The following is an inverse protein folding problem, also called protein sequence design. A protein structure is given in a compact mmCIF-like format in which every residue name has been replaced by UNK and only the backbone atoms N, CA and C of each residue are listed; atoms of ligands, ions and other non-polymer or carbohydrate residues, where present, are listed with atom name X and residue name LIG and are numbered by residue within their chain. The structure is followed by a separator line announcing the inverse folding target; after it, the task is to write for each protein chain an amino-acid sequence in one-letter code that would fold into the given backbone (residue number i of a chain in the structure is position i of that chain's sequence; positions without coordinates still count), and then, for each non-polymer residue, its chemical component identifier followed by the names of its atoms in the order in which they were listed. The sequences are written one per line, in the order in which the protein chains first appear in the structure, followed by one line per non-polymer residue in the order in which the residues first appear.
data_IF_181222511237
#
_entry.id   IF_181222511237
#
_cell.length_a   1.000
_cell.length_b   1.000
_cell.length_c   1.000
_cell.angle_alpha   90.00
_cell.angle_beta   90.00
_cell.angle_gamma   90.00
#
_symmetry.space_group_name_H-M   'P 1'
#
loop_
_entity.id
_entity.type
_entity.pdbx_description
1 polymer ?
#
# COMPACT_ATOMS: atom_id res chain seq x y z
N UNK A 1 -23.76 3.78 -8.37
CA UNK A 1 -22.71 3.93 -8.62
C UNK A 1 -22.10 4.43 -9.72
N UNK A 2 -21.10 5.41 -9.82
CA UNK A 2 -20.74 6.51 -10.44
C UNK A 2 -19.78 5.56 -11.39
N UNK A 3 -19.53 5.43 -12.72
CA UNK A 3 -18.93 5.40 -13.28
C UNK A 3 -17.48 6.01 -13.54
N UNK A 4 -16.06 5.51 -13.24
CA UNK A 4 -15.30 5.78 -12.86
C UNK A 4 -14.52 5.70 -14.39
N UNK A 5 -14.47 6.90 -14.89
CA UNK A 5 -14.26 7.06 -16.54
C UNK A 5 -12.72 6.98 -16.42
N UNK A 6 -11.80 5.69 -17.38
CA UNK A 6 -10.62 5.44 -17.19
C UNK A 6 -10.34 6.93 -18.40
N UNK A 7 -9.19 7.60 -17.99
CA UNK A 7 -8.51 8.37 -18.89
C UNK A 7 -7.29 8.10 -19.55
N UNK A 8 -7.80 7.92 -20.70
CA UNK A 8 -6.68 7.43 -21.57
C UNK A 8 -5.22 7.97 -21.56
N UNK A 9 -4.28 7.14 -21.60
CA UNK A 9 -2.82 7.84 -21.10
C UNK A 9 -2.35 8.31 -22.19
N UNK A 10 -1.65 9.54 -21.48
CA UNK A 10 -0.77 10.61 -22.58
C UNK A 10 0.76 10.10 -22.26
N UNK A 11 0.77 9.96 -23.69
CA UNK A 11 1.88 9.41 -24.51
C UNK A 11 3.22 10.55 -23.58
N UNK A 12 3.85 10.54 -22.41
CA UNK A 12 4.67 11.33 -21.60
C UNK A 12 5.94 10.83 -22.42
N UNK A 13 6.73 11.62 -23.45
CA UNK A 13 7.61 11.74 -23.73
C UNK A 13 9.05 12.03 -23.47
N UNK A 14 9.40 11.17 -22.32
CA UNK A 14 10.79 11.66 -21.52
C UNK A 14 11.67 11.22 -22.00
N UNK A 15 12.62 11.20 -22.75
CA UNK A 15 13.90 10.72 -23.33
C UNK A 15 14.93 11.32 -22.07
N UNK A 16 14.61 10.96 -21.04
CA UNK A 16 15.85 10.53 -19.94
C UNK A 16 16.63 9.53 -20.27
N UNK A 17 18.28 9.72 -20.76
CA UNK A 17 19.03 8.35 -20.92
C UNK A 17 19.30 8.30 -19.80
N UNK A 18 18.59 7.43 -18.85
CA UNK A 18 19.20 6.72 -17.18
C UNK A 18 19.82 5.31 -18.12
N UNK A 19 21.33 5.18 -17.55
CA UNK A 19 21.89 4.05 -18.16
C UNK A 19 21.08 2.98 -16.77
N UNK A 20 19.83 2.26 -17.61
CA UNK A 20 19.46 1.34 -17.02
C UNK A 20 20.81 0.44 -16.18
N UNK A 21 20.43 -0.47 -14.86
CA UNK A 21 21.30 -1.15 -14.49
C UNK A 21 21.38 -2.62 -15.55
N UNK A 22 22.69 -3.17 -15.83
CA UNK A 22 22.21 -4.35 -16.96
C UNK A 22 22.15 -5.75 -16.69
N UNK A 23 21.65 -5.81 -14.89
CA UNK A 23 20.75 -6.85 -14.95
C UNK A 23 20.17 -7.04 -13.94
N UNK A 24 18.79 -7.51 -13.44
CA UNK A 24 17.60 -7.57 -12.10
C UNK A 24 18.88 -8.57 -11.10
N UNK A 25 19.56 -9.42 -11.29
CA UNK A 25 20.66 -10.07 -10.61
C UNK A 25 21.97 -9.17 -9.91
N UNK A 26 22.01 -8.05 -10.34
CA UNK A 26 23.62 -7.19 -10.39
C UNK A 26 23.37 -6.94 -8.40
N UNK A 27 24.85 -7.67 -8.51
CA UNK A 27 25.49 -7.55 -7.24
C UNK A 27 25.18 -6.02 -6.07
N UNK A 28 24.63 -5.71 -5.79
CA UNK A 28 24.80 -4.54 -4.75
C UNK A 28 25.61 -4.52 -3.70
N UNK A 29 26.54 -3.30 -3.48
CA UNK A 29 27.27 -2.97 -2.54
C UNK A 29 26.75 -3.26 -1.36
N UNK A 30 27.87 -3.32 -0.30
CA UNK A 30 27.16 -3.92 1.54
C UNK A 30 26.32 -2.58 1.42
N UNK A 31 26.68 -1.59 1.40
CA UNK A 31 26.18 0.14 1.50
C UNK A 31 24.31 -0.49 1.14
N UNK A 32 24.03 -0.54 -0.49
CA UNK A 32 22.83 -0.79 -1.09
C UNK A 32 22.12 -2.04 -0.67
N UNK A 33 23.39 -2.88 -0.09
CA UNK A 33 22.01 -3.75 0.38
C UNK A 33 21.37 -3.40 2.06
N UNK A 34 22.49 -3.00 2.50
CA UNK A 34 22.35 -3.16 3.75
C UNK A 34 21.03 -1.68 3.98
N UNK A 35 21.30 -1.04 3.10
CA UNK A 35 19.72 -0.04 2.53
C UNK A 35 18.50 -0.77 1.81
N UNK A 36 18.43 -1.60 1.31
CA UNK A 36 17.85 -2.17 0.35
C UNK A 36 17.02 -2.90 1.58
N UNK A 37 17.88 -3.82 3.02
CA UNK A 37 17.35 -4.53 3.39
C UNK A 37 16.45 -4.16 4.45
N UNK A 38 16.94 -2.67 4.90
CA UNK A 38 16.23 -1.35 5.64
C UNK A 38 15.35 -1.22 5.09
N UNK A 39 14.70 -0.98 4.09
CA UNK A 39 13.79 -0.61 3.36
C UNK A 39 12.54 -1.85 3.19
N UNK A 40 13.07 -3.28 3.03
CA UNK A 40 12.26 -4.22 2.92
C UNK A 40 11.66 -4.64 4.35
N UNK A 41 12.40 -4.19 5.48
CA UNK A 41 12.05 -4.46 6.83
C UNK A 41 10.85 -3.94 7.43
N UNK A 42 10.76 -2.56 6.43
CA UNK A 42 9.59 -1.55 6.74
C UNK A 42 7.90 -2.17 6.84
N UNK A 43 6.86 -1.80 7.16
CA UNK A 43 5.84 -2.16 6.75
C UNK A 43 5.34 -2.21 5.19
N UNK A 44 4.65 -2.89 4.69
CA UNK A 44 4.26 -3.35 3.18
C UNK A 44 3.97 -1.43 2.63
N UNK A 45 3.13 -1.18 3.12
CA UNK A 45 2.59 0.02 2.96
C UNK A 45 3.80 1.25 2.08
N UNK A 46 4.97 1.44 3.42
CA UNK A 46 5.95 2.17 3.13
C UNK A 46 7.13 1.74 2.68
N UNK A 47 7.26 -0.08 2.55
CA UNK A 47 8.31 -0.16 0.67
C UNK A 47 7.17 -0.17 -0.04
N UNK A 48 5.89 -0.34 -0.56
CA UNK A 48 5.08 0.59 -2.16
C UNK A 48 5.81 1.92 -2.04
N UNK A 49 5.29 2.98 -1.11
CA UNK A 49 5.79 4.19 -1.24
C UNK A 49 7.48 4.50 -1.35
N UNK A 50 8.11 3.63 -1.37
CA UNK A 50 9.53 4.15 -1.36
C UNK A 50 9.44 3.23 -2.91
N UNK A 51 9.08 2.29 -3.63
CA UNK A 51 9.07 1.85 -4.64
C UNK A 51 8.42 2.96 -5.96
N UNK A 52 7.14 3.46 -5.17
CA UNK A 52 6.56 4.46 -5.93
C UNK A 52 7.45 5.79 -6.05
N UNK A 53 7.91 6.37 -5.30
CA UNK A 53 8.82 7.45 -5.27
C UNK A 53 9.91 7.52 -6.11
N UNK A 54 10.55 6.10 -5.90
CA UNK A 54 11.73 5.96 -6.84
C UNK A 54 11.16 6.12 -8.84
N UNK A 55 9.99 5.03 -9.10
CA UNK A 55 9.63 4.81 -10.16
C UNK A 55 8.67 5.92 -10.58
N UNK A 56 8.02 6.58 -9.87
CA UNK A 56 6.76 7.16 -10.19
C UNK A 56 6.50 7.65 -11.65
N UNK A 57 7.74 7.86 -12.30
CA UNK A 57 7.48 8.41 -13.89
C UNK A 57 6.79 7.45 -14.86
N UNK A 58 7.29 6.06 -14.04
CA UNK A 58 7.48 5.00 -15.24
C UNK A 58 5.82 4.23 -14.82
N UNK A 59 5.70 4.16 -13.55
CA UNK A 59 4.75 3.02 -12.99
C UNK A 59 3.56 4.01 -12.45
N UNK A 60 3.30 5.44 -12.41
CA UNK A 60 2.48 6.16 -11.60
C UNK A 60 1.16 5.69 -11.97
N UNK A 61 0.87 5.32 -13.27
CA UNK A 61 -0.81 4.43 -13.88
C UNK A 61 -1.00 2.89 -13.51
N UNK A 62 0.49 2.44 -12.98
CA UNK A 62 -0.45 1.10 -11.78
C UNK A 62 -0.44 1.32 -10.73
N UNK A 63 -0.24 2.56 -9.54
CA UNK A 63 0.11 2.99 -8.56
C UNK A 63 -1.60 2.09 -7.93
N UNK A 64 -2.48 2.50 -8.69
CA UNK A 64 -4.08 1.88 -8.16
C UNK A 64 -4.36 0.32 -8.30
N UNK A 65 -3.45 -0.17 -9.24
CA UNK A 65 -3.55 -1.81 -8.56
C UNK A 65 -2.54 -2.60 -7.68
N UNK A 66 -1.45 -1.48 -7.48
CA UNK A 66 -0.45 -1.76 -6.53
C UNK A 66 -1.05 -1.79 -4.76
N UNK A 67 -2.06 -0.86 -4.96
CA UNK A 67 -2.44 -0.34 -3.81
C UNK A 67 -4.13 -0.81 -3.46
N UNK A 68 -4.97 -2.23 -4.41
CA UNK A 68 -6.13 -2.10 -3.98
C UNK A 68 -6.03 -3.45 -4.25
N UNK A 69 -5.11 -4.16 -5.03
CA UNK A 69 -4.72 -5.65 -5.03
C UNK A 69 -3.85 -5.96 -5.07
N UNK A 70 -2.70 -5.78 -5.04
CA UNK A 70 -1.11 -6.30 -4.85
C UNK A 70 -1.14 -6.49 -3.35
N UNK A 71 -0.83 -4.66 -2.76
CA UNK A 71 -0.84 -4.85 -1.04
C UNK A 71 -1.87 -5.16 -0.13
N UNK A 72 -3.60 -5.31 -0.90
CA UNK A 72 -4.44 -6.11 -0.23
C UNK A 72 -4.27 -7.60 0.03
N UNK A 73 -4.16 -7.87 -1.10
CA UNK A 73 -3.52 -9.64 -1.23
C UNK A 73 -2.04 -10.33 -0.24
N UNK A 74 -1.23 -9.33 -0.50
CA UNK A 74 0.35 -9.63 0.70
C UNK A 74 -0.31 -9.10 2.00
N UNK A 75 -1.31 -8.37 1.81
CA UNK A 75 -1.61 -8.40 3.99
C UNK A 75 -2.48 -9.62 4.29
N UNK A 76 -3.49 -9.62 3.25
CA UNK A 76 -4.27 -11.18 3.71
C UNK A 76 -3.36 -12.36 3.68
N UNK A 77 -2.09 -12.57 2.96
CA UNK A 77 -1.40 -13.65 3.00
C UNK A 77 -0.80 -13.90 4.36
N UNK A 78 -0.37 -12.50 4.76
CA UNK A 78 0.52 -12.32 5.65
C UNK A 78 -0.80 -12.67 6.70
N UNK A 79 -1.47 -12.15 7.05
CA UNK A 79 -3.00 -12.20 8.00
C UNK A 79 -2.74 -13.81 8.29
N UNK A 80 -3.30 -14.50 6.96
CA UNK A 80 -3.63 -15.88 7.27
C UNK A 80 -2.14 -16.49 8.43
N UNK A 81 -0.85 -16.25 7.73
CA UNK A 81 0.17 -16.95 8.54
C UNK A 81 0.21 -16.56 9.52
N UNK A 82 0.02 -15.38 10.22
CA UNK A 82 -0.50 -14.80 11.24
C UNK A 82 -1.56 -15.23 12.17
N UNK A 83 -2.62 -15.99 11.75
CA UNK A 83 -4.06 -16.32 11.97
C UNK A 83 -4.65 -15.39 12.74
N UNK A 84 -4.33 -14.02 11.94
CA UNK A 84 -5.82 -13.58 11.96
C UNK A 84 -6.23 -13.02 10.79
N UNK A 85 -7.66 -12.79 11.43
CA UNK A 85 -8.89 -13.19 10.34
C UNK A 85 -9.42 -11.42 10.20
N UNK A 86 -9.09 -10.64 10.49
CA UNK A 86 -9.92 -9.76 10.77
C UNK A 86 -9.05 -8.06 10.69
N UNK A 87 -9.41 -7.32 9.37
CA UNK A 87 -7.59 -6.48 9.13
C UNK A 87 -7.54 -5.29 10.19
N UNK A 88 -9.10 -4.93 11.19
CA UNK A 88 -8.58 -3.89 12.09
C UNK A 88 -7.94 -4.54 13.06
N UNK A 89 -7.69 -5.82 13.26
CA UNK A 89 -6.49 -6.25 14.51
C UNK A 89 -5.20 -6.42 13.75
N UNK A 90 -5.29 -6.27 12.23
CA UNK A 90 -3.86 -6.71 12.02
C UNK A 90 -2.93 -5.40 12.02
N UNK A 91 -1.86 -5.55 12.49
CA UNK A 91 -0.04 -5.27 12.41
C UNK A 91 0.29 -5.55 11.14
N UNK A 92 0.37 -4.33 10.39
CA UNK A 92 1.03 -4.70 9.32
C UNK A 92 2.64 -5.40 9.00
N UNK A 93 2.75 -6.46 8.48
CA UNK A 93 3.69 -7.33 8.19
C UNK A 93 4.87 -6.27 7.19
N UNK A 94 6.13 -7.31 6.85
CA UNK A 94 7.05 -6.53 5.77
C UNK A 94 7.65 -7.95 5.10
N UNK A 95 7.30 -8.77 5.53
CA UNK A 95 8.16 -9.97 4.33
C UNK A 95 7.20 -11.09 4.39
N UNK A 96 7.10 -12.24 3.54
CA UNK A 96 6.74 -13.24 4.07
C UNK A 96 7.60 -14.58 3.61
N UNK A 97 7.66 -15.82 4.33
CA UNK A 97 8.51 -17.08 3.77
C UNK A 97 8.28 -17.39 2.37
N UNK A 98 9.21 -18.57 1.82
CA UNK A 98 8.52 -19.08 0.08
C UNK A 98 7.10 -19.79 0.28
N UNK A 99 6.64 -20.33 1.34
CA UNK A 99 5.51 -20.81 1.56
C UNK A 99 4.08 -19.71 1.24
N UNK A 100 4.18 -19.02 2.34
CA UNK A 100 3.80 -17.92 2.36
C UNK A 100 3.14 -16.63 0.88
N UNK A 101 4.59 -16.61 0.48
CA UNK A 101 4.50 -16.06 -0.65
C UNK A 101 4.49 -16.99 -2.16
N UNK A 102 4.44 -18.44 -2.29
CA UNK A 102 3.85 -18.81 -2.89
C UNK A 102 2.04 -18.71 -2.98
N UNK A 103 1.57 -19.08 -2.05
CA UNK A 103 0.15 -18.04 -1.19
C UNK A 103 -0.23 -16.79 -1.82
N UNK A 104 0.44 -15.93 -1.57
CA UNK A 104 0.25 -14.68 -2.38
C UNK A 104 0.42 -14.88 -3.87
N UNK A 105 0.89 -15.24 -4.51
CA UNK A 105 1.10 -15.11 -5.78
C UNK A 105 -0.06 -16.16 -6.36
N UNK A 106 -0.62 -17.47 -5.51
CA UNK A 106 -1.79 -18.16 -6.52
C UNK A 106 -2.59 -17.01 -6.54
N UNK A 107 -3.13 -16.58 -5.23
CA UNK A 107 -4.13 -15.64 -4.72
C UNK A 107 -4.15 -14.81 -5.94
N UNK A 108 -3.14 -13.69 -6.16
CA UNK A 108 -2.43 -12.61 -7.10
C UNK A 108 -3.39 -13.43 -8.49
N UNK A 109 -2.87 -14.28 -8.45
CA UNK A 109 -3.25 -14.94 -10.22
C UNK A 109 -4.47 -15.39 -9.98
N UNK A 110 -5.32 -15.95 -9.32
CA UNK A 110 -6.76 -16.03 -9.57
C UNK A 110 -7.37 -14.81 -9.25
N UNK A 111 -7.14 -13.72 -8.49
CA UNK A 111 -7.88 -12.61 -8.69
C UNK A 111 -7.50 -12.02 -10.23
N UNK A 112 -6.85 -11.54 -11.06
CA UNK A 112 -6.35 -11.44 -12.31
C UNK A 112 -7.12 -12.03 -13.34
N UNK A 113 -7.85 -13.63 -12.67
CA UNK A 113 -8.35 -14.67 -13.63
C UNK A 113 -9.52 -14.46 -13.30
N UNK A 114 -10.31 -13.94 -12.22
CA UNK A 114 -11.93 -14.18 -12.22
C UNK A 114 -12.56 -13.34 -12.76
N UNK A 115 -13.72 -13.09 -13.94
CA UNK A 115 -13.96 -12.26 -14.74
C UNK A 115 -14.57 -11.28 -14.01
N UNK A 116 -15.37 -11.27 -13.15
CA UNK A 116 -15.62 -9.99 -12.37
C UNK A 116 -14.51 -9.02 -12.14
N UNK A 117 -13.41 -9.52 -12.38
CA UNK A 117 -12.11 -8.19 -12.01
C UNK A 117 -11.07 -8.28 -13.09
N UNK A 118 -12.24 -8.79 -14.61
CA UNK A 118 -11.53 -8.03 -16.10
C UNK A 118 -11.20 -6.88 -16.13
N UNK A 119 -11.51 -5.62 -15.55
CA UNK A 119 -11.22 -4.20 -15.14
C UNK A 119 -9.82 -4.37 -14.91
N UNK A 120 -9.38 -4.66 -13.81
CA UNK A 120 -7.99 -5.04 -13.64
C UNK A 120 -6.95 -5.60 -14.02
N UNK A 121 -7.25 -6.54 -15.13
CA UNK A 121 -6.48 -7.16 -15.43
C UNK A 121 -6.06 -6.13 -17.12
N UNK A 122 -7.13 -5.70 -17.79
CA UNK A 122 -7.21 -4.80 -18.67
C UNK A 122 -6.82 -3.38 -18.67
N UNK A 123 -7.06 -2.94 -17.33
CA UNK A 123 -6.34 -1.81 -17.26
C UNK A 123 -5.22 -1.34 -16.62
N UNK A 124 -4.29 -2.61 -16.07
CA UNK A 124 -2.95 -2.83 -15.69
C UNK A 124 -2.32 -3.62 -16.37
N UNK A 125 -1.92 -4.01 -17.39
CA UNK A 125 -1.16 -5.15 -18.18
C UNK A 125 0.23 -5.12 -17.80
N UNK A 126 0.95 -4.50 -17.50
CA UNK A 126 2.24 -4.61 -16.70
C UNK A 126 2.03 -5.53 -15.18
N UNK A 127 0.96 -4.70 -14.97
CA UNK A 127 1.09 -5.66 -13.30
C UNK A 127 0.28 -7.11 -13.20
N UNK A 128 0.39 -7.13 -14.34
CA UNK A 128 -0.63 -8.97 -14.27
C UNK A 128 0.40 -9.95 -14.00
N UNK A 129 0.53 -10.75 -12.87
CA UNK A 129 1.00 -11.99 -12.14
C UNK A 129 1.42 -13.13 -13.35
N UNK A 130 2.09 -13.97 -13.72
CA UNK A 130 2.70 -14.81 -14.33
C UNK A 130 2.29 -16.14 -13.63
N UNK A 131 1.11 -17.18 -13.87
CA UNK A 131 0.31 -18.34 -13.42
C UNK A 131 1.74 -19.38 -13.48
N UNK A 132 2.40 -19.92 -12.33
CA UNK A 132 3.62 -20.89 -12.32
C UNK A 132 3.04 -21.84 -11.35
N UNK A 133 3.73 -23.07 -11.62
CA UNK A 133 3.56 -24.09 -10.60
C UNK A 133 4.20 -24.34 -9.29
N UNK A 134 3.93 -24.68 -8.41
CA UNK A 134 4.66 -24.20 -6.73
C UNK A 134 6.11 -24.29 -6.86
N UNK A 135 6.73 -26.01 -7.89
CA UNK A 135 8.18 -25.84 -8.15
C UNK A 135 8.72 -24.93 -8.53
N UNK A 136 8.21 -24.55 -9.77
CA UNK A 136 8.78 -23.28 -10.67
C UNK A 136 8.32 -21.40 -9.84
N UNK A 137 7.71 -21.57 -9.51
CA UNK A 137 7.31 -20.30 -8.08
C UNK A 137 8.31 -20.58 -7.27
N UNK A 138 8.75 -21.47 -6.28
CA UNK A 138 9.68 -21.34 -5.45
C UNK A 138 11.04 -21.51 -6.17
N UNK A 139 11.48 -21.83 -7.39
CA UNK A 139 12.97 -22.03 -8.06
C UNK A 139 12.74 -19.97 -8.52
N UNK A 140 11.86 -19.78 -8.95
CA UNK A 140 12.08 -18.13 -9.34
C UNK A 140 12.20 -17.18 -8.10
N UNK A 141 11.54 -17.42 -6.85
CA UNK A 141 11.51 -16.56 -5.75
C UNK A 141 12.92 -16.81 -5.19
N UNK A 142 13.59 -18.28 -4.67
CA UNK A 142 15.30 -18.37 -4.14
C UNK A 142 16.02 -17.47 -6.09
N UNK A 143 15.94 -17.57 -7.09
CA UNK A 143 16.91 -17.56 -8.13
C UNK A 143 16.37 -15.91 -8.46
N UNK A 144 15.91 -15.44 -8.26
CA UNK A 144 15.34 -13.80 -8.77
C UNK A 144 14.43 -12.96 -8.09
N UNK A 145 13.66 -13.49 -7.16
CA UNK A 145 12.98 -12.64 -6.36
C UNK A 145 13.50 -12.44 -4.86
N UNK A 146 14.24 -13.17 -4.18
CA UNK A 146 14.73 -12.47 -3.14
C UNK A 146 16.38 -12.86 -3.28
N UNK A 147 16.36 -11.11 -3.10
CA UNK A 147 16.95 -10.21 -3.56
C UNK A 147 18.94 -10.28 -2.74
N UNK A 148 18.25 -10.36 -1.54
CA UNK A 148 19.10 -10.03 -0.08
C UNK A 148 19.45 -12.10 0.31
N UNK A 149 18.74 -12.91 -0.03
CA UNK A 149 19.06 -14.15 0.42
C UNK A 149 18.79 -14.42 2.01
N UNK A 150 18.05 -14.05 2.20
CA UNK A 150 17.47 -14.40 3.86
C UNK A 150 16.19 -15.59 3.88
N UNK A 151 15.94 -16.05 2.34
CA UNK A 151 14.53 -17.12 2.36
C UNK A 151 13.20 -16.48 2.81
N UNK A 152 12.99 -15.01 2.59
CA UNK A 152 11.99 -14.30 2.78
C UNK A 152 11.19 -13.19 1.58
N UNK A 153 10.39 -13.05 0.81
CA UNK A 153 10.14 -12.21 0.26
C UNK A 153 9.11 -10.59 0.37
N UNK A 154 9.23 -10.17 0.48
CA UNK A 154 9.20 -8.33 0.73
C UNK A 154 8.50 -8.01 -0.50
N UNK A 155 7.39 -6.91 -0.18
CA UNK A 155 6.65 -6.29 -1.02
C UNK A 155 7.60 -5.62 -2.11
N UNK A 156 8.51 -4.93 -1.34
CA UNK A 156 9.84 -4.47 -2.90
C UNK A 156 10.47 -5.08 -3.63
N UNK A 157 10.57 -6.33 -2.93
CA UNK A 157 11.03 -6.93 -3.56
C UNK A 157 9.82 -7.94 -4.79
N UNK A 158 8.92 -8.26 -4.39
CA UNK A 158 7.83 -8.65 -5.30
C UNK A 158 7.71 -7.42 -6.39
N UNK A 159 7.71 -6.13 -5.91
CA UNK A 159 7.27 -4.90 -6.97
C UNK A 159 8.53 -4.75 -8.11
N UNK A 160 9.88 -4.87 -7.15
CA UNK A 160 10.98 -5.10 -8.74
C UNK A 160 10.95 -5.71 -9.55
N UNK A 161 10.46 -7.14 -9.23
CA UNK A 161 10.55 -8.78 -9.82
C UNK A 161 9.24 -8.20 -11.08
N UNK A 162 8.10 -7.13 -10.68
CA UNK A 162 7.06 -7.71 -11.45
C UNK A 162 7.06 -6.48 -12.21
N UNK A 163 8.07 -5.65 -12.10
CA UNK A 163 8.45 -4.32 -12.79
C UNK A 163 9.54 -5.00 -13.72
N UNK A 164 9.91 -5.54 -13.21
CA UNK A 164 11.80 -5.69 -13.97
C UNK A 164 12.10 -4.98 -15.25
N UNK A 165 11.39 -4.78 -16.13
CA UNK A 165 11.27 -4.01 -17.64
C UNK A 165 12.18 -2.72 -17.30
N UNK A 166 12.01 -1.66 -16.16
CA UNK A 166 12.70 -0.90 -16.01
C UNK A 166 12.80 -0.40 -14.64
N UNK A 167 12.54 -1.80 -13.78
CA UNK A 167 12.94 -1.80 -12.30
C UNK A 167 13.83 -2.79 -12.18
N UNK A 168 14.75 -2.54 -10.96
CA UNK A 168 15.81 -3.09 -10.44
C UNK A 168 16.47 -2.59 -9.27
N UNK A 169 17.26 -3.74 -8.17
CA UNK A 169 17.78 -3.79 -6.91
C UNK A 169 18.75 -2.84 -6.77
N UNK A 170 19.65 -3.02 -8.04
CA UNK A 170 20.71 -1.50 -7.94
C UNK A 170 20.43 -0.38 -8.30
N UNK A 171 19.59 -0.06 -9.31
CA UNK A 171 18.66 1.31 -9.76
C UNK A 171 17.82 1.79 -8.82
N UNK A 172 17.12 1.18 -8.04
CA UNK A 172 16.36 1.41 -7.17
C UNK A 172 17.44 1.50 -5.72
N UNK A 173 17.87 1.31 -5.21
CA UNK A 173 19.18 1.36 -4.20
C UNK A 173 19.53 3.41 -4.32
N UNK A 174 19.90 3.14 -6.11
CA UNK A 174 20.55 4.37 -6.47
C UNK A 174 19.40 5.77 -6.27
N UNK A 175 18.18 5.56 -6.92
CA UNK A 175 17.04 6.55 -7.39
C UNK A 175 16.43 7.15 -5.07
N UNK A 176 16.71 5.81 -4.56
CA UNK A 176 15.68 5.95 -3.41
C UNK A 176 16.95 6.14 -2.28
N UNK A 177 18.30 6.01 -2.33
CA UNK A 177 19.19 6.86 -1.48
C UNK A 177 19.74 8.03 -1.82
N UNK A 178 19.61 8.59 -3.00
CA UNK A 178 20.20 10.01 -3.44
C UNK A 178 18.61 11.03 -3.06
N UNK A 179 17.49 10.51 -2.83
CA UNK A 179 16.06 10.97 -2.37
C UNK A 179 16.13 11.60 -0.82
N UNK A 180 16.13 12.58 -0.58
CA UNK A 180 16.13 12.77 0.83
C UNK A 180 15.54 12.14 1.48
N UNK A 181 15.41 12.10 3.39
CA UNK A 181 15.28 11.73 3.97
C UNK A 181 13.50 12.14 3.75
N UNK A 182 12.54 11.38 4.57
CA UNK A 182 10.96 11.60 4.38
C UNK A 182 10.92 13.00 4.96
N UNK A 183 10.14 14.03 4.12
CA UNK A 183 10.01 15.07 4.87
C UNK A 183 9.14 15.04 5.92
N UNK A 184 8.91 16.17 6.65
CA UNK A 184 8.34 16.44 8.02
C UNK A 184 7.04 16.46 8.11
N UNK A 185 6.77 17.25 6.90
CA UNK A 185 5.23 16.92 7.04
C UNK A 185 4.45 15.62 5.87
N UNK A 186 5.44 15.25 5.19
CA UNK A 186 4.58 13.41 4.91
C UNK A 186 4.61 13.09 5.70
N UNK A 187 5.98 12.77 6.88
CA UNK A 187 5.89 11.87 7.97
C UNK A 187 5.18 11.74 8.84
N UNK A 188 4.49 13.84 8.79
CA UNK A 188 3.11 13.84 10.06
C UNK A 188 1.91 13.37 9.79
N UNK A 189 1.27 13.21 8.08
CA UNK A 189 0.59 12.89 7.11
C UNK A 189 0.52 11.15 7.60
N UNK A 190 1.48 10.90 7.47
CA UNK A 190 1.63 9.12 7.34
C UNK A 190 1.08 9.02 8.96
N UNK A 191 1.69 9.63 10.05
CA UNK A 191 1.15 9.37 11.66
C UNK A 191 0.09 9.48 11.34
N UNK A 192 -0.39 10.32 10.77
CA UNK A 192 -2.20 10.52 11.01
C UNK A 192 -2.58 9.52 11.04
N UNK A 193 -2.58 9.22 9.72
CA UNK A 193 -2.94 8.00 8.94
C UNK A 193 -3.07 6.68 9.91
N UNK A 194 -2.32 6.59 10.27
CA UNK A 194 -1.93 5.41 11.58
C UNK A 194 -2.58 5.15 12.66
N UNK A 195 -2.41 7.18 13.10
CA UNK A 195 -3.60 7.08 14.05
C UNK A 195 -4.98 6.72 13.97
N UNK A 196 -5.36 7.35 12.69
CA UNK A 196 -6.73 6.97 12.19
C UNK A 196 -6.97 5.24 12.40
N UNK A 197 -6.03 4.19 11.49
CA UNK A 197 -6.06 2.68 11.82
C UNK A 197 -6.34 2.86 13.70
N UNK A 198 -5.67 3.08 14.40
CA UNK A 198 -5.71 2.66 15.67
C UNK A 198 -7.30 3.42 16.07
N UNK A 199 -8.13 4.53 15.78
CA UNK A 199 -9.03 4.88 16.38
C UNK A 199 -10.02 3.46 15.43
N UNK A 200 -9.82 3.12 14.21
CA UNK A 200 -11.07 2.17 13.26
C UNK A 200 -10.98 1.08 14.28
N UNK A 201 -9.72 0.57 14.78
CA UNK A 201 -9.42 -0.89 15.40
C UNK A 201 -9.88 -0.69 16.70
N UNK A 202 -10.51 0.29 17.74
CA UNK A 202 -10.47 0.36 19.11
C UNK A 202 -12.46 0.37 18.85
N UNK A 203 -13.21 1.58 17.33
CA UNK A 203 -14.55 1.52 17.01
C UNK A 203 -14.85 0.01 17.02
N UNK A 204 -13.98 -0.73 16.03
CA UNK A 204 -15.14 -1.99 15.55
C UNK A 204 -14.06 -2.97 16.38
N UNK A 205 -13.53 -2.78 17.11
CA UNK A 205 -13.32 -3.72 18.49
C UNK A 205 -14.93 -3.79 19.58
N UNK A 206 -15.07 -2.50 19.65
CA UNK A 206 -16.13 -1.85 20.61
C UNK A 206 -17.70 -2.58 19.92
N UNK A 207 -17.72 -2.44 18.59
CA UNK A 207 -18.15 -2.68 17.37
C UNK A 207 -19.07 -4.66 17.79
N UNK A 208 -17.66 -5.45 17.38
CA UNK A 208 -17.76 -6.73 17.59
C UNK A 208 -18.15 -7.36 18.81
N UNK A 209 -17.73 -6.90 20.08
CA UNK A 209 -18.01 -7.07 21.08
C UNK A 209 -19.54 -6.80 21.45
N UNK A 210 -19.97 -5.51 21.12
CA UNK A 210 -21.41 -5.48 20.95
C UNK A 210 -22.64 -6.14 20.43
N UNK A 211 -21.87 -6.59 18.88
CA UNK A 211 -22.75 -7.70 18.07
C UNK A 211 -22.68 -8.84 18.91
N UNK A 212 -21.66 -9.45 19.48
CA UNK A 212 -21.32 -10.91 20.43
C UNK A 212 -22.63 -10.21 21.33
N UNK A 213 -22.58 -9.53 21.95
CA UNK A 213 -23.21 -9.30 23.53
C UNK A 213 -24.78 -9.33 23.01
N UNK A 214 -24.93 -9.14 21.66
CA UNK A 214 -26.24 -8.72 21.37
C UNK A 214 -27.28 -10.20 20.66
N UNK A 215 -26.60 -11.09 20.83
CA UNK A 215 -26.89 -12.20 20.69
C UNK A 215 -27.39 -13.22 21.98
N UNK A 216 -26.74 -12.57 22.85
CA UNK A 216 -27.42 -12.85 24.39
C UNK A 216 -28.95 -12.72 24.53
N UNK A 217 -29.45 -13.87 25.42
CA UNK A 217 -31.16 -13.70 25.70
C UNK A 217 -31.01 -12.62 26.74
N UNK A 218 -32.29 -11.99 26.70
CA UNK A 218 -32.74 -11.24 27.69
C UNK A 218 -32.22 -9.74 27.72
N UNK A 219 -32.13 -8.72 29.01
CA UNK A 219 -32.03 -7.55 29.14
C UNK A 219 -30.82 -7.28 28.67
N UNK A 220 -29.42 -8.09 28.96
CA UNK A 220 -28.26 -8.16 28.60
C UNK A 220 -28.07 -8.03 27.09
N UNK A 221 -28.86 -8.81 26.23
CA UNK A 221 -28.99 -8.62 24.86
C UNK A 221 -29.21 -7.21 24.46
N UNK A 222 -30.32 -7.33 24.54
CA UNK A 222 -31.62 -6.23 24.67
C UNK A 222 -30.16 -4.45 24.57
N UNK A 223 -30.14 -4.37 25.54
CA UNK A 223 -28.31 -3.32 26.10
C UNK A 223 -27.70 -3.39 25.29
N UNK A 224 -26.95 -4.03 24.71
CA UNK A 224 -26.38 -4.54 23.77
C UNK A 224 -26.56 -4.14 22.40
N UNK A 225 -27.95 -4.49 21.70
CA UNK A 225 -28.36 -4.21 20.55
C UNK A 225 -28.87 -3.08 20.57
N UNK A 226 -29.35 -1.89 22.15
CA UNK A 226 -29.54 -0.82 21.70
C UNK A 226 -28.25 0.38 22.25
N UNK A 227 -27.14 -0.59 22.23
CA UNK A 227 -26.05 0.49 22.03
C UNK A 227 -25.08 0.22 20.79
N UNK A 228 -25.41 -0.85 20.15
CA UNK A 228 -24.91 -1.13 19.02
C UNK A 228 -25.59 -0.43 17.69
N UNK A 229 -26.59 0.14 18.15
CA UNK A 229 -27.74 1.41 16.93
C UNK A 229 -27.07 2.10 17.71
N UNK A 230 -26.26 2.55 18.48
CA UNK A 230 -26.10 4.35 19.33
C UNK A 230 -24.25 4.16 18.71
N UNK A 231 -23.74 3.24 18.49
CA UNK A 231 -22.41 2.89 18.28
C UNK A 231 -21.67 4.60 17.41
N UNK A 232 -22.41 4.71 16.39
CA UNK A 232 -22.22 5.86 15.77
C UNK A 232 -22.53 7.35 15.83
N UNK A 233 -22.85 7.41 17.11
CA UNK A 233 -23.13 9.01 18.11
C UNK A 233 -22.15 8.65 19.08
N UNK A 234 -21.31 7.45 19.84
CA UNK A 234 -20.42 6.95 20.40
C UNK A 234 -19.51 8.09 20.38
N UNK A 235 -18.39 8.31 21.83
CA UNK A 235 -17.25 8.74 21.94
C UNK A 235 -15.72 8.31 21.05
N UNK A 236 -16.19 7.25 20.53
CA UNK A 236 -15.39 6.15 19.77
C UNK A 236 -15.62 6.54 18.31
N UNK A 237 -16.59 6.46 18.19
CA UNK A 237 -16.91 7.47 16.65
C UNK A 237 -16.48 8.82 16.49
N UNK A 238 -16.86 9.71 17.17
CA UNK A 238 -16.78 11.23 17.75
C UNK A 238 -14.77 11.17 17.73
N UNK A 239 -14.14 10.41 18.37
CA UNK A 239 -12.61 10.25 18.66
C UNK A 239 -12.30 9.99 16.90
N UNK A 240 -12.84 8.93 16.34
CA UNK A 240 -12.89 8.15 14.82
C UNK A 240 -12.43 9.45 13.92
N UNK A 241 -13.77 10.40 13.91
CA UNK A 241 -14.32 11.20 13.17
C UNK A 241 -13.04 12.74 13.32
N UNK A 242 -12.34 12.52 14.20
CA UNK A 242 -11.69 13.95 14.84
C UNK A 242 -10.19 13.56 14.32
N UNK A 243 -10.17 11.89 14.17
CA UNK A 243 -9.02 11.31 13.66
C UNK A 243 -8.54 11.70 12.35
N UNK A 244 -9.83 11.38 11.65
CA UNK A 244 -10.04 11.28 10.03
C UNK A 244 -9.93 12.96 9.52
N UNK A 245 -10.69 13.91 10.32
CA UNK A 245 -10.24 15.68 9.84
C UNK A 245 -8.91 16.00 9.95
N UNK A 246 -8.43 15.17 11.04
CA UNK A 246 -6.72 16.00 11.39
C UNK A 246 -5.66 15.12 10.38
N UNK A 247 -5.87 14.18 10.04
CA UNK A 247 -5.35 13.01 8.78
C UNK A 247 -5.58 13.92 7.10
N UNK A 248 -7.11 14.31 7.09
CA UNK A 248 -7.59 15.41 6.07
C UNK A 248 -6.33 16.31 6.07
N UNK A 249 -6.40 17.09 7.02
CA UNK A 249 -5.86 18.61 7.06
C UNK A 249 -3.92 18.43 7.17
N UNK A 250 -3.94 17.19 7.64
CA UNK A 250 -2.20 16.85 7.69
C UNK A 250 -1.81 16.77 6.34
N UNK A 251 -2.59 15.81 5.18
CA UNK A 251 -2.52 15.05 3.82
C UNK A 251 -2.68 16.00 3.00
N UNK A 252 -3.82 16.98 3.22
CA UNK A 252 -3.61 18.23 2.22
C UNK A 252 -2.51 19.46 2.75
N UNK A 253 -1.92 19.64 3.14
CA UNK A 253 -0.59 20.35 3.55
C UNK A 253 0.56 19.94 2.95
N UNK A 254 0.76 18.23 3.26
CA UNK A 254 1.50 17.61 2.43
C UNK A 254 1.38 17.77 0.98
N UNK A 255 0.38 17.67 0.30
CA UNK A 255 -0.35 17.54 -0.92
C UNK A 255 0.01 18.88 -1.68
N UNK A 256 -0.35 19.59 -0.57
CA UNK A 256 0.19 21.19 -1.10
C UNK A 256 1.28 21.70 -0.99
N UNK A 257 2.23 20.86 -0.47
CA UNK A 257 3.55 21.53 0.00
C UNK A 257 4.54 20.54 -1.28
N UNK A 258 4.37 19.35 -1.66
CA UNK A 258 4.89 18.24 -2.18
C UNK A 258 4.42 18.11 -3.75
N UNK A 259 2.76 18.08 -3.55
CA UNK A 259 1.94 17.30 -4.79
C UNK A 259 1.99 18.26 -5.75
N UNK A 260 3.06 19.61 -6.22
CA UNK A 260 2.91 20.13 -7.52
C UNK A 260 2.03 20.68 -7.69
N UNK A 261 1.61 21.04 -9.39
CA UNK A 261 1.25 22.39 -9.45
C UNK A 261 -0.68 21.57 -9.57
N UNK A 262 -0.39 20.60 -9.72
CA UNK A 262 -2.32 19.99 -9.20
C UNK A 262 -2.36 20.00 -8.23
N UNK A 263 -2.16 20.37 -6.70
CA UNK A 263 -2.57 20.74 -5.61
C UNK A 263 -2.10 22.57 -5.41
N UNK A 264 -2.24 23.12 -6.12
CA UNK A 264 -1.38 24.48 -6.12
C UNK A 264 0.02 24.82 -5.31
N UNK A 265 0.58 23.88 -5.87
CA UNK A 265 1.89 23.98 -4.81
C UNK A 265 2.76 25.26 -5.10
N UNK A 266 3.59 26.53 -5.00
CA UNK A 266 4.18 27.51 -5.52
C UNK A 266 5.52 26.63 -5.60
N UNK A 267 5.84 25.78 -6.38
CA UNK A 267 6.86 24.82 -6.69
C UNK A 267 8.10 26.06 -6.80
N UNK A 268 9.11 26.13 -6.09
CA UNK A 268 10.32 26.77 -6.50
C UNK A 268 11.20 25.80 -7.35
N UNK A 269 11.88 26.12 -8.21
CA UNK A 269 11.71 25.22 -9.24
C UNK A 269 13.35 24.05 -9.42
N UNK A 270 13.36 23.80 -8.03
CA UNK A 270 14.95 22.72 -8.05
C UNK A 270 14.09 21.53 -7.98
N UNK A 271 14.03 21.67 -9.64
CA UNK A 271 13.82 19.75 -9.91
C UNK A 271 15.20 18.16 -9.91
N UNK A 272 15.66 18.79 -8.68
CA UNK A 272 16.69 17.84 -8.44
C UNK A 272 16.53 16.93 -6.96
N UNK A 273 16.88 15.44 -6.92
CA UNK A 273 16.62 14.81 -5.95
C UNK A 273 14.82 13.86 -5.27
N UNK A 274 14.63 13.42 -5.55
CA UNK A 274 13.47 12.26 -5.22
C UNK A 274 12.23 12.90 -5.13
N UNK A 275 11.39 13.02 -5.89
CA UNK A 275 9.84 13.36 -6.12
C UNK A 275 9.04 12.67 -5.34
N UNK A 276 8.31 13.24 -4.35
CA UNK A 276 7.53 12.68 -2.91
C UNK A 276 5.74 12.16 -3.80
N UNK A 277 5.78 11.91 -4.89
CA UNK A 277 4.25 11.75 -5.78
C UNK A 277 3.98 10.52 -5.47
N UNK A 278 4.75 9.43 -5.38
CA UNK A 278 4.14 8.46 -4.91
C UNK A 278 3.88 8.50 -3.03
N UNK A 279 4.06 9.13 -2.34
CA UNK A 279 4.11 9.06 -0.92
C UNK A 279 2.77 9.95 -0.99
N UNK A 280 2.75 11.32 -1.55
CA UNK A 280 1.36 12.05 -1.71
C UNK A 280 0.03 11.22 -2.59
N UNK A 281 0.30 10.05 -3.65
CA UNK A 281 -0.54 9.93 -4.12
C UNK A 281 -1.24 8.47 -3.14
N UNK A 282 -0.30 7.92 -2.39
CA UNK A 282 -0.63 6.93 -1.48
C UNK A 282 -1.64 7.37 -0.53
N UNK A 283 -0.87 8.75 0.19
CA UNK A 283 -1.63 9.01 1.46
C UNK A 283 -3.25 9.63 1.02
N UNK A 284 -3.18 10.57 0.00
CA UNK A 284 -4.49 10.51 -0.88
C UNK A 284 -5.88 9.37 -0.91
N UNK A 285 -5.05 8.25 -1.53
CA UNK A 285 -5.79 6.99 -2.07
C UNK A 285 -6.08 6.21 -0.23
N UNK A 286 -5.38 6.78 0.57
CA UNK A 286 -5.53 5.78 1.52
C UNK A 286 -6.83 6.98 2.47
N UNK A 287 -6.84 8.12 2.73
CA UNK A 287 -7.28 9.07 3.40
C UNK A 287 -8.76 8.66 2.72
N UNK A 288 -9.07 8.79 1.12
CA UNK A 288 -10.30 8.40 0.31
C UNK A 288 -10.81 7.03 0.90
N UNK A 289 -10.49 6.21 0.96
CA UNK A 289 -10.68 4.79 1.24
C UNK A 289 -11.09 4.74 2.92
N UNK A 290 -10.51 5.47 3.81
CA UNK A 290 -10.92 5.80 5.13
C UNK A 290 -12.03 6.44 5.13
N UNK A 291 -12.37 7.66 4.67
CA UNK A 291 -13.46 8.51 4.39
C UNK A 291 -14.70 7.44 3.95
N UNK A 292 -14.49 7.38 2.88
CA UNK A 292 -15.25 6.49 2.27
C UNK A 292 -15.94 5.09 2.89
N UNK A 293 -15.23 4.45 4.11
CA UNK A 293 -15.77 3.47 4.89
C UNK A 293 -16.06 3.66 5.95
N UNK A 294 -15.39 4.96 6.52
CA UNK A 294 -15.92 5.78 8.16
C UNK A 294 -15.87 6.97 8.44
N UNK A 295 -15.71 8.04 7.48
CA UNK A 295 -16.76 9.13 7.00
C UNK A 295 -18.31 8.96 7.38
N UNK A 296 -18.54 10.45 7.48
CA UNK A 296 -20.00 10.72 7.46
C UNK A 296 -20.98 10.02 6.46
N UNK A 297 -21.61 9.07 7.07
CA UNK A 297 -22.67 8.48 5.83
C UNK A 297 -23.86 9.53 5.22
N UNK A 298 -24.03 9.21 4.47
CA UNK A 298 -25.47 10.46 4.39
C UNK A 298 -26.23 9.31 4.31
N UNK A 299 -27.46 9.25 5.53
CA UNK A 299 -28.43 8.32 5.49
C UNK A 299 -29.29 9.18 3.73
#
# INVERSE_FOLDING_TARGET
MSEVKAQAPKDFGLTTQHKSGTSFTEKLSAEALAFFSMVANKPFSQQAVHFLNAYWAEIGNQAEFIYSVAWDIIKYADMHCKGIQLIYKYDEGNDLDFDIALYFYEQLCKFCEEPKNKNWREGYPISQPEMLTGLKRKQELRDKVDVNFDGRVSFLEYLLYQYKDFANPADFCQRSMSSPDEHPEIRKARLALEEVNKRIRAYEEEKARLEADSLLPGVKGLGAKNLLAQLDASPLKEELNKALITAEAAVRIASKKYGGSAFGGTGDGSGGAGSSDGAIWWMNRDLEEKKKRYGPSKK
#
